data_IF_321566538375
#
_entry.id   IF_321566538375
#
_cell.length_a   1.000
_cell.length_b   1.000
_cell.length_c   1.000
_cell.angle_alpha   90.00
_cell.angle_beta   90.00
_cell.angle_gamma   90.00
#
_symmetry.space_group_name_H-M   'P 1'
#
loop_
_entity.id
_entity.type
_entity.pdbx_description
1 polymer ?
#
# COMPACT_ATOMS: atom_id res chain seq x y z
N UNK A 1 16.96 -4.47 9.16
CA UNK A 1 17.01 -5.65 7.94
C UNK A 1 16.94 -4.32 6.59
N UNK A 2 17.68 -4.13 5.38
CA UNK A 2 18.13 -3.48 4.25
C UNK A 2 16.86 -3.61 4.11
N UNK A 3 16.63 -2.50 2.95
CA UNK A 3 15.43 -2.21 2.02
C UNK A 3 16.56 -3.27 0.77
N UNK A 4 15.69 -4.13 0.27
CA UNK A 4 16.33 -4.69 -1.15
C UNK A 4 15.92 -3.92 -1.91
N UNK A 5 15.30 -2.63 -1.96
CA UNK A 5 15.01 -1.38 -3.41
C UNK A 5 15.70 -0.14 -3.34
N UNK A 6 16.79 -0.21 -3.37
CA UNK A 6 17.41 1.42 -3.77
C UNK A 6 16.30 2.76 -3.96
N UNK A 7 16.72 3.66 -3.11
CA UNK A 7 15.93 4.70 -2.81
C UNK A 7 16.34 5.49 -5.02
N UNK A 8 15.54 5.65 -4.88
CA UNK A 8 15.39 6.86 -6.50
C UNK A 8 15.71 8.22 -6.04
N UNK A 9 16.77 8.76 -6.31
CA UNK A 9 17.29 9.76 -5.81
C UNK A 9 16.84 11.06 -6.82
N UNK A 10 16.12 10.84 -8.02
CA UNK A 10 15.28 11.96 -8.77
C UNK A 10 13.82 11.52 -7.99
N UNK A 11 12.82 11.06 -7.41
CA UNK A 11 11.57 11.24 -7.31
C UNK A 11 12.06 11.32 -5.99
N UNK A 12 13.24 11.20 -5.07
CA UNK A 12 13.18 11.44 -3.29
C UNK A 12 13.16 13.27 -3.73
N UNK A 13 14.03 13.38 -4.57
CA UNK A 13 14.35 15.43 -4.55
C UNK A 13 12.71 15.69 -5.60
N UNK A 14 12.24 15.03 -6.05
CA UNK A 14 10.76 15.94 -6.23
C UNK A 14 9.89 16.23 -5.28
N UNK A 15 9.39 14.43 -4.43
CA UNK A 15 8.94 14.45 -3.51
C UNK A 15 9.18 15.18 -2.22
N UNK A 16 10.80 15.53 -2.07
CA UNK A 16 10.87 15.91 -0.66
C UNK A 16 10.04 17.26 -0.38
N UNK A 17 9.40 18.38 -0.94
CA UNK A 17 8.70 19.39 -0.64
C UNK A 17 7.54 19.37 -0.14
N UNK A 18 6.96 17.84 -0.59
CA UNK A 18 5.99 17.63 -0.09
C UNK A 18 5.58 17.00 1.21
N UNK A 19 6.79 15.56 1.19
CA UNK A 19 7.25 15.16 2.13
C UNK A 19 7.63 15.90 3.61
N UNK A 20 8.30 17.49 3.41
CA UNK A 20 8.45 18.01 4.28
C UNK A 20 7.05 18.88 5.03
N UNK A 21 6.39 19.02 3.95
CA UNK A 21 4.80 19.89 4.13
C UNK A 21 3.93 19.10 5.16
N UNK A 22 3.74 18.03 4.88
CA UNK A 22 3.31 16.77 5.08
C UNK A 22 3.73 16.15 6.84
N UNK A 23 5.02 16.69 6.69
CA UNK A 23 6.14 15.65 8.07
C UNK A 23 6.44 13.72 7.43
N UNK A 24 6.08 14.23 6.66
CA UNK A 24 6.45 12.26 6.02
C UNK A 24 8.38 11.89 5.51
N UNK A 25 9.02 12.09 6.86
CA UNK A 25 10.39 12.22 6.85
C UNK A 25 10.74 10.54 5.94
N UNK A 26 10.45 9.78 5.97
CA UNK A 26 10.73 8.32 5.76
C UNK A 26 9.93 8.53 3.90
N UNK A 27 8.71 8.86 3.42
CA UNK A 27 8.73 9.49 2.11
C UNK A 27 9.48 9.32 0.79
N UNK A 28 10.38 10.33 1.06
CA UNK A 28 11.38 10.23 0.08
C UNK A 28 12.53 8.78 0.15
N UNK A 29 12.50 8.38 0.63
CA UNK A 29 13.62 6.89 0.88
C UNK A 29 12.58 5.86 0.08
N UNK A 30 11.28 5.77 -0.21
CA UNK A 30 10.34 4.81 -0.87
C UNK A 30 9.22 4.99 -1.65
N UNK A 31 9.36 6.27 -2.44
CA UNK A 31 8.35 7.20 -2.86
C UNK A 31 8.61 6.20 -4.08
N UNK A 32 9.74 5.67 -4.96
CA UNK A 32 10.01 4.88 -6.03
C UNK A 32 9.01 3.26 -6.06
N UNK A 33 8.94 2.49 -4.54
CA UNK A 33 8.36 1.94 -4.27
C UNK A 33 6.69 1.91 -4.80
N UNK A 34 6.42 3.17 -4.08
CA UNK A 34 4.87 3.84 -4.10
C UNK A 34 4.61 3.58 -5.39
N UNK A 35 5.14 4.40 -6.20
CA UNK A 35 4.89 4.57 -7.46
C UNK A 35 4.79 3.33 -8.52
N UNK A 36 6.14 2.18 -8.18
CA UNK A 36 6.02 0.90 -8.18
C UNK A 36 4.47 0.21 -8.14
N UNK A 37 4.28 0.18 -7.20
CA UNK A 37 2.90 -0.40 -6.14
C UNK A 37 1.80 0.09 -7.19
N UNK A 38 1.66 1.58 -6.91
CA UNK A 38 0.56 1.91 -7.73
C UNK A 38 0.21 1.55 -9.39
N UNK A 39 1.51 1.88 -9.66
CA UNK A 39 1.46 1.35 -11.17
C UNK A 39 1.63 -0.58 -11.37
N UNK A 40 1.65 -1.11 -10.85
CA UNK A 40 1.82 -3.09 -10.11
C UNK A 40 -0.04 -3.04 -9.89
N UNK A 41 -0.62 -2.56 -9.20
CA UNK A 41 -2.02 -2.21 -9.21
C UNK A 41 -2.77 -2.19 -10.31
N UNK A 42 -2.33 -1.02 -10.63
CA UNK A 42 -3.13 -0.53 -12.32
C UNK A 42 -3.13 -1.85 -13.48
N UNK A 43 -1.27 -1.84 -13.70
CA UNK A 43 -1.68 -3.11 -14.27
C UNK A 43 -2.42 -4.28 -13.99
N UNK A 44 -2.79 -4.58 -12.53
CA UNK A 44 -3.18 -5.73 -12.31
C UNK A 44 -4.55 -5.89 -12.92
N UNK A 45 -5.20 -4.82 -12.57
CA UNK A 45 -6.68 -4.01 -12.80
C UNK A 45 -6.99 -4.11 -14.12
N UNK A 46 -6.43 -3.50 -15.13
CA UNK A 46 -6.16 -3.39 -16.72
C UNK A 46 -5.84 -4.81 -17.63
N UNK A 47 -5.20 -5.31 -16.57
CA UNK A 47 -5.08 -6.40 -18.00
C UNK A 47 -4.70 -7.44 -17.28
N UNK A 48 -3.87 -7.84 -16.09
CA UNK A 48 -3.85 -9.30 -15.23
C UNK A 48 -5.55 -9.75 -15.17
N UNK A 49 -6.19 -9.27 -14.56
CA UNK A 49 -7.44 -9.69 -14.06
C UNK A 49 -8.13 -10.05 -15.13
N UNK A 50 -8.69 -9.16 -16.18
CA UNK A 50 -9.23 -9.43 -17.53
C UNK A 50 -9.00 -10.68 -18.19
N UNK A 51 -7.24 -10.36 -18.11
CA UNK A 51 -6.96 -11.95 -19.23
C UNK A 51 -6.80 -13.23 -18.55
N UNK A 52 -6.75 -13.39 -16.66
CA UNK A 52 -6.72 -14.44 -16.25
C UNK A 52 -8.33 -14.61 -15.76
N UNK A 53 -8.99 -13.66 -15.77
CA UNK A 53 -10.51 -14.04 -15.71
C UNK A 53 -11.14 -14.39 -16.72
N UNK A 54 -10.43 -13.90 -17.66
CA UNK A 54 -11.57 -14.29 -19.13
C UNK A 54 -10.89 -15.88 -18.98
N UNK A 55 -10.18 -16.76 -19.00
CA UNK A 55 -8.97 -17.70 -18.99
C UNK A 55 -9.83 -18.67 -17.72
N UNK A 56 -9.55 -18.09 -16.37
CA UNK A 56 -10.25 -19.29 -15.60
C UNK A 56 -11.86 -19.02 -15.16
N UNK A 57 -12.53 -18.22 -15.55
CA UNK A 57 -14.15 -18.10 -15.58
C UNK A 57 -14.84 -17.96 -16.67
N UNK A 58 -15.40 -18.82 -17.10
CA UNK A 58 -16.15 -18.97 -18.67
C UNK A 58 -17.29 -17.76 -18.29
N UNK A 59 -17.80 -17.18 -17.50
CA UNK A 59 -18.58 -16.24 -17.28
C UNK A 59 -18.11 -14.41 -16.96
N UNK A 60 -17.10 -14.40 -16.93
CA UNK A 60 -16.42 -12.91 -17.23
C UNK A 60 -16.47 -12.42 -17.88
N UNK A 61 -16.29 -12.90 -19.70
CA UNK A 61 -16.56 -11.95 -20.51
C UNK A 61 -18.02 -11.85 -20.57
N UNK A 62 -18.62 -12.69 -20.49
CA UNK A 62 -20.44 -11.90 -20.51
C UNK A 62 -21.01 -11.45 -19.52
N UNK A 63 -20.53 -11.20 -18.68
CA UNK A 63 -20.99 -10.08 -17.64
C UNK A 63 -20.84 -8.77 -17.89
N UNK A 64 -21.90 -7.87 -17.74
CA UNK A 64 -21.64 -6.38 -17.80
C UNK A 64 -21.17 -5.69 -17.58
N UNK A 65 -20.70 -4.63 -18.19
CA UNK A 65 -19.43 -3.63 -17.96
C UNK A 65 -19.06 -3.07 -16.06
N UNK A 66 -20.19 -2.91 -15.50
CA UNK A 66 -20.17 -2.40 -14.61
C UNK A 66 -19.45 -3.64 -13.66
N UNK A 67 -20.28 -5.02 -13.51
CA UNK A 67 -20.02 -5.86 -13.16
C UNK A 67 -18.14 -6.45 -13.14
N UNK A 68 -18.10 -6.31 -14.52
CA UNK A 68 -16.23 -6.48 -14.73
C UNK A 68 -15.44 -5.52 -13.94
N UNK A 69 -16.25 -4.66 -13.96
CA UNK A 69 -14.96 -2.85 -13.33
C UNK A 69 -15.12 -3.65 -11.80
N UNK A 70 -16.27 -4.10 -10.80
CA UNK A 70 -15.88 -4.43 -9.76
C UNK A 70 -15.53 -5.63 -9.56
N UNK A 71 -15.43 -6.67 -10.25
CA UNK A 71 -14.68 -7.61 -10.51
C UNK A 71 -12.93 -7.76 -10.84
N UNK A 72 -13.07 -6.69 -11.50
CA UNK A 72 -11.49 -6.22 -11.44
C UNK A 72 -11.07 -5.68 -10.40
N UNK A 73 -11.36 -5.04 -9.80
CA UNK A 73 -10.87 -4.24 -8.36
C UNK A 73 -11.27 -5.21 -7.34
N UNK A 74 -11.73 -6.25 -7.31
CA UNK A 74 -11.97 -7.51 -6.41
C UNK A 74 -10.82 -8.86 -6.86
N UNK A 75 -10.28 -8.63 -7.69
CA UNK A 75 -9.29 -9.25 -8.49
C UNK A 75 -8.24 -8.81 -7.54
N UNK A 76 -7.87 -7.82 -7.95
CA UNK A 76 -6.40 -6.90 -7.20
C UNK A 76 -6.32 -6.55 -5.87
N UNK A 77 -7.78 -6.76 -4.81
CA UNK A 77 -7.72 -7.07 -3.71
C UNK A 77 -7.48 -7.76 -3.16
N UNK A 78 -8.06 -9.22 -3.62
CA UNK A 78 -7.21 -10.69 -3.22
C UNK A 78 -6.30 -10.69 -3.46
N UNK A 79 -5.24 -10.26 -4.25
CA UNK A 79 -3.70 -10.04 -4.44
C UNK A 79 -2.66 -9.50 -3.84
N UNK A 80 -3.38 -8.26 -3.82
CA UNK A 80 -2.78 -7.44 -2.51
C UNK A 80 -1.95 -8.00 -1.13
N UNK A 81 -3.04 -8.35 -0.17
CA UNK A 81 -2.48 -9.39 0.60
C UNK A 81 -1.92 -10.87 1.00
N UNK A 82 -1.93 -11.13 -0.66
CA UNK A 82 -0.90 -12.31 -0.29
C UNK A 82 0.33 -11.97 -1.00
N UNK A 83 0.40 -10.79 -1.51
CA UNK A 83 1.92 -10.13 -1.98
C UNK A 83 2.49 -9.90 -0.40
N UNK A 84 1.59 -8.98 0.60
CA UNK A 84 1.90 -8.64 1.96
C UNK A 84 2.23 -9.70 2.87
N UNK A 85 1.34 -10.89 2.76
CA UNK A 85 1.87 -12.19 3.72
C UNK A 85 3.92 -12.61 3.54
N UNK A 86 4.19 -12.24 1.81
CA UNK A 86 5.36 -12.73 1.97
C UNK A 86 6.56 -12.17 2.47
N UNK A 87 6.16 -11.13 2.35
CA UNK A 87 7.10 -9.32 2.97
C UNK A 87 6.84 -9.27 4.19
N UNK A 88 5.91 -9.90 4.82
CA UNK A 88 5.62 -10.01 5.99
C UNK A 88 5.86 -11.11 7.09
N UNK A 89 6.38 -12.26 6.45
CA UNK A 89 6.99 -12.92 6.95
C UNK A 89 8.99 -12.16 7.75
N UNK A 90 9.41 -11.62 6.53
CA UNK A 90 10.68 -11.42 6.71
C UNK A 90 10.56 -10.13 7.91
N UNK A 91 9.68 -9.67 8.21
CA UNK A 91 8.96 -8.56 9.64
C UNK A 91 9.21 -9.10 10.97
N UNK A 92 8.71 -10.49 10.68
CA UNK A 92 7.52 -10.94 12.14
C UNK A 92 9.12 -11.76 12.50
N UNK A 93 10.21 -11.91 11.64
CA UNK A 93 11.68 -12.51 11.92
C UNK A 93 12.63 -11.36 12.90
N UNK A 94 12.06 -10.25 12.63
CA UNK A 94 12.82 -8.59 13.45
C UNK A 94 12.04 -8.01 14.49
N UNK A 95 10.95 -8.62 14.36
CA UNK A 95 9.75 -8.19 15.39
C UNK A 95 10.14 -8.70 17.10
N UNK A 96 11.13 -9.55 16.88
CA UNK A 96 11.05 -10.48 18.09
C UNK A 96 12.04 -9.43 19.40
N UNK A 97 12.59 -8.75 18.82
CA UNK A 97 13.61 -7.40 19.78
C UNK A 97 12.76 -6.20 20.12
N UNK A 98 13.13 -5.61 21.21
CA UNK A 98 11.91 -4.76 21.90
C UNK A 98 12.31 -3.28 21.50
N UNK A 99 12.17 -2.65 20.02
CA UNK A 99 12.25 -1.39 19.78
C UNK A 99 11.13 -1.71 18.46
N UNK A 100 10.32 -1.32 18.29
CA UNK A 100 9.02 -0.70 17.26
C UNK A 100 10.05 0.32 16.21
N UNK A 101 10.99 0.60 15.72
CA UNK A 101 11.87 1.22 14.92
C UNK A 101 11.83 1.22 13.24
N UNK A 102 12.08 1.73 12.75
CA UNK A 102 12.26 1.66 11.18
C UNK A 102 12.75 0.69 10.84
N UNK A 103 12.59 0.06 9.78
CA UNK A 103 13.66 -0.50 8.77
C UNK A 103 13.21 -0.28 7.64
N UNK A 104 14.24 -1.02 6.84
CA UNK A 104 14.29 -0.32 5.22
C UNK A 104 12.89 -1.52 4.90
N UNK A 105 13.06 -2.62 5.37
CA UNK A 105 12.02 -3.77 4.91
C UNK A 105 10.98 -3.60 5.39
N UNK A 106 10.44 -2.81 6.84
CA UNK A 106 8.97 -2.48 7.06
C UNK A 106 8.42 -1.37 6.10
N UNK A 107 9.42 0.13 6.48
CA UNK A 107 9.21 0.73 5.04
C UNK A 107 8.92 0.53 3.93
N UNK A 108 9.30 -0.20 3.09
CA UNK A 108 8.78 -1.00 1.88
C UNK A 108 8.12 -1.55 2.13
N UNK A 109 7.09 -2.73 2.51
CA UNK A 109 5.86 -3.10 3.01
C UNK A 109 4.45 -2.03 3.84
N UNK A 110 5.28 -1.12 4.23
CA UNK A 110 4.26 0.33 4.32
C UNK A 110 4.55 1.07 2.89
N UNK A 111 5.00 0.96 1.83
CA UNK A 111 5.80 1.77 1.13
C UNK A 111 4.65 0.82 -0.09
N UNK A 112 4.63 -0.27 -0.25
CA UNK A 112 3.86 -1.27 -1.00
C UNK A 112 2.19 -0.68 -0.33
N UNK A 113 1.95 -0.81 0.44
CA UNK A 113 0.48 -0.84 1.28
C UNK A 113 -0.02 1.04 0.85
N UNK A 114 0.69 1.68 0.97
CA UNK A 114 0.52 2.85 0.55
C UNK A 114 0.41 3.18 -1.02
N UNK A 115 1.01 2.70 -1.76
CA UNK A 115 0.67 2.57 -3.20
C UNK A 115 -0.69 2.14 -3.83
N UNK A 116 -0.71 0.72 -3.10
CA UNK A 116 -2.27 0.23 -3.19
C UNK A 116 -3.62 1.03 -2.90
N UNK A 117 -3.04 1.71 -1.48
CA UNK A 117 -4.87 2.48 -0.97
C UNK A 117 -4.44 3.57 -1.71
N UNK A 118 -3.47 4.40 -2.52
CA UNK A 118 -3.28 5.23 -3.58
C UNK A 118 -4.40 5.00 -5.13
N UNK A 119 -4.07 3.88 -5.52
CA UNK A 119 -4.47 3.15 -6.24
C UNK A 119 -5.88 2.88 -6.00
N UNK A 120 -6.44 2.58 -5.02
CA UNK A 120 -8.01 2.49 -4.06
C UNK A 120 -8.65 3.73 -4.28
N UNK A 121 -8.36 4.64 -3.72
CA UNK A 121 -8.67 6.01 -3.80
C UNK A 121 -8.80 6.20 -5.20
N UNK A 122 -7.59 6.50 -6.22
CA UNK A 122 -8.03 6.62 -7.54
C UNK A 122 -9.07 5.88 -8.28
N UNK A 123 -8.79 4.49 -8.27
CA UNK A 123 -10.50 3.56 -8.56
C UNK A 123 -11.92 4.15 -7.82
N UNK A 124 -11.73 4.46 -6.14
CA UNK A 124 -13.22 4.73 -5.89
C UNK A 124 -13.15 5.88 -6.63
N UNK A 125 -12.57 6.88 -6.72
CA UNK A 125 -13.17 8.30 -7.45
C UNK A 125 -13.76 7.81 -8.74
N UNK A 126 -12.62 7.25 -9.61
CA UNK A 126 -12.96 6.91 -10.81
C UNK A 126 -14.48 6.27 -11.13
N UNK A 127 -14.30 5.45 -10.76
CA UNK A 127 -15.91 4.30 -10.40
C UNK A 127 -16.94 4.82 -9.44
N UNK A 128 -16.51 5.84 -8.83
CA UNK A 128 -17.63 6.55 -7.47
C UNK A 128 -19.04 6.13 -7.89
N UNK A 129 -19.63 5.55 -9.00
CA UNK A 129 -21.09 5.58 -9.18
C UNK A 129 -21.37 4.06 -9.02
N UNK A 130 -20.27 2.97 -9.18
CA UNK A 130 -20.24 1.43 -8.87
C UNK A 130 -19.66 1.01 -7.43
N UNK A 131 -18.48 2.13 -6.68
CA UNK A 131 -18.49 1.74 -5.38
C UNK A 131 -19.36 2.29 -4.26
N UNK A 132 -19.46 3.56 -4.52
CA UNK A 132 -19.85 4.12 -3.54
C UNK A 132 -19.49 4.93 -2.55
N UNK A 133 -19.75 5.53 -1.60
CA UNK A 133 -19.10 6.24 -0.44
C UNK A 133 -18.60 5.17 0.69
N UNK A 134 -18.93 4.09 0.42
CA UNK A 134 -18.22 3.05 1.63
C UNK A 134 -16.72 2.59 1.19
N UNK A 135 -16.58 2.80 -0.69
CA UNK A 135 -14.82 2.56 -0.55
C UNK A 135 -14.08 3.63 -0.54
N UNK A 136 -15.02 4.98 -0.79
CA UNK A 136 -14.35 5.88 -0.93
C UNK A 136 -13.95 6.35 0.52
N UNK A 137 -14.81 6.38 1.16
CA UNK A 137 -14.17 6.74 2.64
C UNK A 137 -12.34 5.55 3.21
N UNK A 138 -13.55 4.35 2.83
CA UNK A 138 -11.98 3.50 3.31
C UNK A 138 -11.03 3.76 2.96
N UNK A 139 -10.95 4.24 1.35
CA UNK A 139 -9.29 4.14 0.50
C UNK A 139 -8.62 5.42 1.29
N UNK A 140 -9.55 6.98 1.71
CA UNK A 140 -9.18 7.87 2.30
C UNK A 140 -8.18 7.60 3.62
N UNK A 141 -8.96 6.85 4.50
CA UNK A 141 -9.03 6.33 5.89
C UNK A 141 -7.27 5.45 5.81
N UNK A 142 -7.32 4.27 4.71
CA UNK A 142 -6.42 3.81 4.60
C UNK A 142 -5.25 4.03 4.14
N UNK A 143 -5.24 4.86 3.27
CA UNK A 143 -4.10 5.84 2.81
C UNK A 143 -3.57 6.88 3.55
N UNK A 144 -4.33 7.47 4.75
CA UNK A 144 -4.25 8.21 5.43
C UNK A 144 -2.94 7.36 7.12
N UNK A 145 -3.90 6.31 7.56
CA UNK A 145 -3.81 5.33 8.31
C UNK A 145 -1.96 5.16 7.70
N UNK A 146 -2.01 4.45 6.78
CA UNK A 146 -0.63 4.06 5.66
C UNK A 146 0.23 5.36 5.94
N UNK A 147 -0.20 6.23 5.88
CA UNK A 147 0.60 7.53 5.38
C UNK A 147 1.03 8.44 6.67
N UNK A 148 1.00 8.16 7.73
CA UNK A 148 1.07 8.32 9.16
C UNK A 148 2.23 7.55 9.45
N UNK A 149 2.82 6.30 9.02
CA UNK A 149 3.63 5.10 9.41
C UNK A 149 5.03 6.09 8.52
N UNK A 150 4.73 6.83 7.62
CA UNK A 150 6.37 7.53 7.56
C UNK A 150 6.47 8.66 8.24
N UNK A 151 5.86 9.27 9.32
CA UNK A 151 6.06 10.43 10.12
C UNK A 151 7.30 9.80 10.88
N UNK A 152 8.33 10.61 10.85
CA UNK A 152 9.24 10.62 12.20
C UNK A 152 9.04 10.22 13.72
N UNK A 153 9.57 9.88 14.71
CA UNK A 153 9.59 10.48 15.75
C UNK A 153 11.12 11.16 16.40
N UNK A 154 11.02 11.87 16.87
CA UNK A 154 12.07 12.81 17.51
C UNK A 154 11.73 14.22 17.41
N UNK A 155 11.64 14.87 18.51
CA UNK A 155 12.02 16.52 18.88
C UNK A 155 13.37 16.68 18.22
N UNK A 156 13.10 17.98 17.04
CA UNK A 156 14.53 18.59 16.80
C UNK A 156 15.70 18.41 17.29
N UNK A 157 16.01 17.54 17.55
CA UNK A 157 17.81 17.67 17.97
C UNK A 157 18.97 17.60 17.27
N UNK A 158 19.54 19.08 17.30
CA UNK A 158 20.63 19.17 16.59
C UNK A 158 21.53 18.46 15.98
N UNK A 159 21.86 19.21 14.95
CA UNK A 159 22.61 18.61 14.00
C UNK A 159 23.94 17.62 13.80
N UNK A 160 23.61 16.49 13.26
CA UNK A 160 24.66 15.67 12.73
C UNK A 160 24.41 14.07 12.25
N UNK A 161 23.46 13.14 12.72
CA UNK A 161 23.27 12.26 12.30
C UNK A 161 21.76 11.96 12.05
N UNK A 162 21.10 11.78 11.27
CA UNK A 162 20.05 11.60 10.72
C UNK A 162 19.91 9.80 10.74
N UNK A 163 19.39 9.47 12.13
CA UNK A 163 18.51 8.36 12.37
C UNK A 163 17.08 8.73 12.03
N UNK A 164 16.75 8.32 10.69
CA UNK A 164 14.99 8.52 10.51
C UNK A 164 14.45 7.90 11.25
N UNK A 165 14.32 7.77 12.64
CA UNK A 165 13.23 6.92 13.58
C UNK A 165 11.96 7.15 12.89
N UNK A 166 11.20 6.35 12.39
CA UNK A 166 9.15 6.05 12.33
C UNK A 166 8.68 5.98 13.99
N UNK A 167 7.92 6.59 13.63
CA UNK A 167 6.67 6.70 15.11
C UNK A 167 6.61 5.31 15.50
N UNK A 168 6.96 4.30 16.59
CA UNK A 168 6.74 3.22 17.00
C UNK A 168 4.96 2.39 16.56
N UNK A 169 4.47 3.34 16.84
CA UNK A 169 3.25 3.76 16.94
C UNK A 169 2.26 3.65 15.32
N UNK A 170 2.81 4.25 14.85
CA UNK A 170 2.27 3.98 13.72
C UNK A 170 2.99 3.35 12.52
N UNK A 171 4.21 3.32 12.70
CA UNK A 171 4.34 1.82 12.43
C UNK A 171 3.92 0.65 12.39
N UNK A 172 3.58 0.52 13.74
CA UNK A 172 2.75 -0.65 14.41
C UNK A 172 1.19 -0.53 14.19
N UNK A 173 0.51 0.16 14.15
CA UNK A 173 -0.87 0.36 13.37
C UNK A 173 -0.72 0.04 11.82
N UNK A 174 0.38 0.81 11.05
CA UNK A 174 0.18 1.16 9.86
C UNK A 174 0.51 -0.97 9.43
N UNK A 175 1.07 -1.46 9.90
CA UNK A 175 1.82 -2.77 9.64
C UNK A 175 0.19 -3.78 10.26
N UNK A 176 -0.28 -3.55 11.02
CA UNK A 176 -1.49 -3.72 11.90
C UNK A 176 -2.57 -3.62 10.63
N UNK A 177 -2.65 -2.99 10.31
CA UNK A 177 -3.91 -2.83 9.37
C UNK A 177 -4.08 -3.67 7.84
N UNK A 178 -2.31 -3.45 7.35
CA UNK A 178 -2.58 -4.73 6.42
C UNK A 178 -2.62 -6.27 6.61
N UNK A 179 -2.43 -6.64 7.98
CA UNK A 179 -2.83 -7.86 8.61
C UNK A 179 -4.12 -7.79 8.65
N UNK A 180 -4.91 -7.03 8.91
CA UNK A 180 -6.28 -7.20 8.84
C UNK A 180 -6.76 -6.86 7.63
N UNK A 181 -6.06 -6.33 6.24
CA UNK A 181 -6.55 -6.60 4.93
C UNK A 181 -6.05 -8.34 4.35
N UNK A 182 -5.40 -8.98 5.16
CA UNK A 182 -5.31 -10.24 4.96
C UNK A 182 -6.62 -11.27 5.32
N UNK A 183 -7.27 -10.60 5.88
CA UNK A 183 -9.45 -11.05 5.90
C UNK A 183 -9.62 -10.24 4.47
N UNK A 184 -8.92 -9.44 3.30
CA UNK A 184 -9.95 -9.31 2.52
C UNK A 184 -10.38 -10.20 1.33
N UNK A 185 -9.48 -11.67 1.23
CA UNK A 185 -10.21 -12.30 0.63
C UNK A 185 -10.77 -13.11 0.60
N UNK A 186 -11.61 -13.22 2.43
CA UNK A 186 -12.83 -13.69 2.89
C UNK A 186 -13.37 -13.12 2.65
N UNK A 187 -13.22 -12.22 2.72
CA UNK A 187 -14.96 -11.06 2.16
C UNK A 187 -14.87 -11.02 0.61
N UNK A 188 -13.76 -11.52 -0.08
CA UNK A 188 -14.08 -11.13 -1.87
C UNK A 188 -13.96 -12.52 -2.75
N UNK A 189 -14.25 -13.30 -2.05
CA UNK A 189 -14.20 -14.60 -3.08
C UNK A 189 -15.37 -14.90 -3.64
N UNK A 190 -16.89 -14.41 -2.50
CA UNK A 190 -17.84 -14.86 -3.31
C UNK A 190 -17.91 -13.61 -4.02
N UNK A 191 -17.52 -12.53 -4.93
CA UNK A 191 -17.59 -12.30 -5.84
C UNK A 191 -17.01 -12.90 -7.44
N UNK A 192 -16.58 -14.04 -7.30
CA UNK A 192 -16.24 -14.58 -8.26
C UNK A 192 -16.66 -16.27 -8.08
#
# INVERSE_FOLDING_TARGET
MLDPFPPCSLLATVIHPIAQSLNLGSLPLHIHEIVFALSFYTFLESFASPAISSFLFPVYPTVPRQTKISWNIHFVSLIHPLGSLFRYRALIHGLAGPYMGYTGAGGMVQAFSAGYFLWDLGVSIVYFDILGWSSLLHAIYALAVVSLGFQPHGHRMSKGLIQFQQRPFANYYGLNFVLYELSTPFLNIHWF
#
